data_IF_292307916324
#
_entry.id   IF_292307916324
#
_cell.length_a   1.000
_cell.length_b   1.000
_cell.length_c   1.000
_cell.angle_alpha   90.00
_cell.angle_beta   90.00
_cell.angle_gamma   90.00
#
_symmetry.space_group_name_H-M   'P 1'
#
loop_
_entity.id
_entity.type
_entity.pdbx_description
1 polymer ?
#
# COMPACT_ATOMS: atom_id res chain seq x y z
N UNK A 1 -10.44 37.41 -0.60
CA UNK A 1 -8.94 36.80 -0.88
C UNK A 1 -8.50 35.59 -1.39
N UNK A 2 -8.59 35.21 -2.60
CA UNK A 2 -8.48 33.74 -2.66
C UNK A 2 -7.53 33.69 -3.67
N UNK A 3 -6.99 32.44 -1.98
CA UNK A 3 -5.79 31.85 -2.76
C UNK A 3 -5.49 31.09 -4.18
N UNK A 4 -4.99 30.89 -4.42
CA UNK A 4 -4.91 30.09 -5.93
C UNK A 4 -4.34 28.80 -5.31
N UNK A 5 -5.07 28.02 -5.32
CA UNK A 5 -5.40 26.87 -5.19
C UNK A 5 -5.32 25.68 -6.32
N UNK A 6 -3.67 26.06 -7.14
CA UNK A 6 -2.69 25.32 -8.03
C UNK A 6 -0.96 25.67 -8.07
N UNK A 7 -0.31 25.23 -7.35
CA UNK A 7 0.62 25.18 -6.80
C UNK A 7 1.34 23.32 -6.93
N UNK A 8 1.15 23.06 -8.49
CA UNK A 8 2.08 21.58 -7.92
C UNK A 8 2.89 21.36 -6.91
N UNK A 9 2.86 20.35 -6.55
CA UNK A 9 3.88 20.31 -5.73
C UNK A 9 5.60 20.03 -6.14
N UNK A 10 6.38 21.29 -5.91
CA UNK A 10 7.73 21.39 -6.81
C UNK A 10 8.52 19.90 -6.21
N UNK A 11 8.56 19.81 -7.72
CA UNK A 11 9.33 17.98 -7.56
C UNK A 11 10.28 18.26 -6.38
N UNK A 12 10.71 17.50 -6.15
CA UNK A 12 11.40 16.88 -4.78
C UNK A 12 12.44 16.95 -5.71
N UNK A 13 13.83 17.76 -5.27
CA UNK A 13 15.10 17.26 -5.61
C UNK A 13 15.52 16.03 -5.57
N UNK A 14 16.19 15.26 -6.70
CA UNK A 14 16.99 13.83 -6.84
C UNK A 14 18.12 14.35 -6.48
N UNK A 15 18.87 13.13 -6.00
CA UNK A 15 20.22 12.77 -5.98
C UNK A 15 21.07 11.31 -6.54
N UNK A 16 21.47 11.16 -7.30
CA UNK A 16 22.05 10.23 -7.42
C UNK A 16 23.16 9.46 -6.42
N UNK A 17 22.65 8.23 -6.12
CA UNK A 17 23.72 7.12 -5.37
C UNK A 17 23.63 6.01 -6.07
N UNK A 18 25.23 5.56 -5.85
CA UNK A 18 25.45 4.36 -6.72
C UNK A 18 25.51 3.39 -5.52
N UNK A 19 24.79 2.07 -5.90
CA UNK A 19 25.24 0.77 -4.86
C UNK A 19 25.09 -0.12 -6.37
N UNK A 20 25.81 -1.46 -5.18
CA UNK A 20 25.96 -2.22 -6.41
C UNK A 20 25.09 -3.19 -5.86
N UNK A 21 24.62 -4.21 -6.70
CA UNK A 21 24.01 -5.69 -6.54
C UNK A 21 23.93 -6.40 -7.34
N UNK A 22 23.86 -7.80 -7.19
CA UNK A 22 23.70 -8.90 -7.62
C UNK A 22 23.28 -8.58 -9.28
N UNK A 23 24.02 -9.04 -9.94
CA UNK A 23 23.39 -9.35 -12.06
C UNK A 23 22.37 -9.74 -12.21
N UNK A 24 22.02 -11.14 -11.74
CA UNK A 24 20.85 -11.83 -11.74
C UNK A 24 19.77 -11.02 -11.74
N UNK A 25 20.25 -10.73 -10.42
CA UNK A 25 18.76 -9.30 -10.27
C UNK A 25 18.82 -8.28 -10.54
N UNK A 26 19.61 -7.73 -10.83
CA UNK A 26 19.76 -6.18 -11.98
C UNK A 26 18.88 -6.68 -13.21
N UNK A 27 19.18 -7.72 -14.24
CA UNK A 27 18.46 -8.10 -15.32
C UNK A 27 17.29 -8.64 -15.07
N UNK A 28 16.68 -9.63 -13.88
CA UNK A 28 15.46 -9.89 -13.47
C UNK A 28 14.67 -8.17 -13.89
N UNK A 29 14.91 -7.62 -12.97
CA UNK A 29 14.58 -6.30 -12.89
C UNK A 29 14.18 -5.60 -14.12
N UNK A 30 15.34 -5.15 -14.90
CA UNK A 30 15.59 -5.22 -15.90
C UNK A 30 14.18 -5.57 -16.93
N UNK A 31 14.25 -6.85 -16.99
CA UNK A 31 13.65 -7.62 -17.78
C UNK A 31 11.38 -7.43 -17.67
N UNK A 32 11.73 -7.33 -16.21
CA UNK A 32 10.53 -6.99 -15.44
C UNK A 32 9.73 -5.23 -15.93
N UNK A 33 10.91 -4.36 -15.82
CA UNK A 33 10.29 -2.97 -15.60
C UNK A 33 10.42 -2.37 -17.12
N UNK A 34 10.85 -2.79 -18.47
CA UNK A 34 11.41 -2.11 -19.41
C UNK A 34 12.44 -1.50 -19.47
N UNK A 35 12.83 -0.32 -20.40
CA UNK A 35 14.27 0.38 -20.81
C UNK A 35 13.31 1.95 -19.70
N UNK A 36 14.44 1.76 -18.87
CA UNK A 36 14.21 3.80 -18.53
C UNK A 36 13.67 3.40 -17.41
N UNK A 37 12.94 2.47 -17.25
CA UNK A 37 12.06 2.28 -15.91
C UNK A 37 13.00 1.69 -14.47
N UNK A 38 14.03 1.03 -14.38
CA UNK A 38 14.67 0.81 -13.67
C UNK A 38 14.74 1.31 -12.11
N UNK A 39 15.33 3.28 -12.02
CA UNK A 39 15.70 3.60 -11.45
C UNK A 39 14.28 4.02 -10.70
N UNK A 40 12.89 3.98 -11.14
CA UNK A 40 11.58 3.90 -10.57
C UNK A 40 10.99 2.63 -9.99
N UNK A 41 11.62 2.09 -10.29
CA UNK A 41 11.30 0.79 -10.16
C UNK A 41 12.33 -0.10 -8.58
N UNK A 42 13.42 0.52 -8.40
CA UNK A 42 13.85 0.71 -7.42
C UNK A 42 13.91 1.62 -6.12
N UNK A 43 13.43 3.41 -6.67
CA UNK A 43 12.54 3.78 -5.70
C UNK A 43 11.29 3.49 -5.26
N UNK A 44 10.67 2.75 -5.84
CA UNK A 44 8.91 2.26 -5.26
C UNK A 44 9.43 1.13 -4.38
N UNK A 45 10.47 0.05 -4.90
CA UNK A 45 10.73 -0.65 -3.76
C UNK A 45 11.55 -0.46 -2.60
N UNK A 46 12.43 0.64 -2.62
CA UNK A 46 13.10 0.89 -1.32
C UNK A 46 12.12 1.51 -0.77
N UNK A 47 11.03 2.44 -0.72
CA UNK A 47 9.75 3.24 -0.51
C UNK A 47 8.98 2.03 0.35
N UNK A 48 8.67 0.96 -0.67
CA UNK A 48 7.88 0.02 0.38
C UNK A 48 8.49 -0.74 1.48
N UNK A 49 9.51 -0.74 0.99
CA UNK A 49 10.87 -1.76 2.21
C UNK A 49 10.93 -0.94 3.16
N UNK A 50 11.46 0.61 3.25
CA UNK A 50 11.09 1.45 4.13
C UNK A 50 9.58 1.56 5.37
N UNK A 51 8.90 1.45 4.36
CA UNK A 51 7.21 1.28 5.03
C UNK A 51 6.97 -0.09 5.66
N UNK A 52 7.26 -0.88 5.12
CA UNK A 52 7.37 -1.85 5.56
C UNK A 52 8.24 -2.24 7.07
N UNK A 53 9.64 -1.79 7.15
CA UNK A 53 10.22 -1.88 8.26
C UNK A 53 9.54 -0.66 9.26
N UNK A 54 9.24 0.62 9.00
CA UNK A 54 8.67 1.10 10.15
C UNK A 54 7.17 0.73 10.76
N UNK A 55 6.40 -0.65 9.87
CA UNK A 55 5.14 -0.46 10.09
C UNK A 55 5.61 -1.74 11.15
N UNK A 56 6.53 -2.72 10.98
CA UNK A 56 6.91 -3.48 11.56
C UNK A 56 7.83 -3.35 13.28
N UNK A 57 7.85 -2.15 12.99
CA UNK A 57 8.91 -1.51 14.52
C UNK A 57 7.40 -1.13 15.32
N UNK A 58 6.63 -0.50 14.67
CA UNK A 58 4.93 0.10 15.30
C UNK A 58 4.16 -1.57 15.83
N UNK A 59 4.67 -2.54 15.05
CA UNK A 59 3.85 -3.52 15.89
C UNK A 59 4.62 -4.07 16.90
N UNK A 60 6.05 -4.64 16.44
CA UNK A 60 6.97 -4.99 17.83
C UNK A 60 6.68 -4.27 19.00
N UNK A 61 7.01 -2.56 18.92
CA UNK A 61 6.32 -2.09 19.76
C UNK A 61 5.06 -2.03 20.60
N UNK A 62 4.12 -2.24 20.00
CA UNK A 62 2.28 -2.78 20.05
C UNK A 62 2.52 -4.06 20.84
N UNK A 63 3.11 -5.44 20.60
CA UNK A 63 3.13 -6.33 21.30
C UNK A 63 4.24 -6.10 22.36
N UNK A 64 5.61 -5.35 21.93
CA UNK A 64 6.06 -5.59 23.95
C UNK A 64 5.16 -4.68 24.77
N UNK A 65 4.65 -3.83 24.46
CA UNK A 65 3.77 -3.41 25.37
C UNK A 65 2.38 -4.06 25.94
N UNK A 66 1.74 -4.59 25.07
CA UNK A 66 0.59 -5.10 25.19
C UNK A 66 0.66 -7.03 24.97
N UNK A 67 1.50 -7.43 24.53
CA UNK A 67 1.39 -8.66 24.59
C UNK A 67 0.97 -9.34 23.13
N UNK A 68 1.07 -10.02 22.61
CA UNK A 68 0.59 -10.69 21.26
C UNK A 68 -1.01 -11.04 21.01
N UNK A 69 -1.51 -10.65 19.84
CA UNK A 69 -2.66 -10.62 20.07
C UNK A 69 -3.50 -12.09 20.05
N UNK A 70 -4.06 -12.29 20.76
CA UNK A 70 -4.81 -13.54 20.78
C UNK A 70 -5.55 -14.35 19.84
N UNK A 71 -5.31 -15.71 19.47
CA UNK A 71 -5.57 -16.16 18.49
C UNK A 71 -7.16 -16.16 18.41
N UNK A 72 -7.77 -16.10 19.49
CA UNK A 72 -9.17 -16.25 19.28
C UNK A 72 -9.59 -15.23 19.09
N UNK A 73 -9.11 -14.04 18.94
CA UNK A 73 -9.37 -12.48 19.08
C UNK A 73 -9.16 -12.14 17.43
N UNK A 74 -8.02 -12.62 17.02
CA UNK A 74 -7.98 -12.86 15.58
C UNK A 74 -8.59 -13.58 14.43
N UNK A 75 -9.23 -14.73 14.72
CA UNK A 75 -10.01 -15.27 14.12
C UNK A 75 -11.60 -14.61 14.48
N UNK A 76 -11.77 -14.33 15.42
CA UNK A 76 -13.13 -13.48 15.67
C UNK A 76 -13.47 -12.28 14.65
N UNK A 77 -11.80 -11.17 15.06
CA UNK A 77 -12.12 -10.29 13.73
C UNK A 77 -11.95 -10.48 12.34
N UNK A 78 -11.44 -11.94 12.01
CA UNK A 78 -11.60 -12.25 10.40
C UNK A 78 -13.18 -12.78 10.21
N UNK A 79 -13.75 -13.51 10.89
CA UNK A 79 -15.14 -13.51 10.88
C UNK A 79 -15.62 -12.48 10.57
N UNK A 80 -15.49 -11.17 11.27
CA UNK A 80 -16.44 -10.25 11.24
C UNK A 80 -15.93 -9.10 9.99
N UNK A 81 -14.90 -9.27 9.62
CA UNK A 81 -14.61 -8.64 8.83
C UNK A 81 -14.96 -9.23 7.33
N UNK A 82 -15.62 -10.57 7.00
CA UNK A 82 -16.16 -11.21 5.81
C UNK A 82 -17.25 -11.02 6.49
N UNK A 83 -18.08 -10.78 7.70
CA UNK A 83 -19.29 -10.42 7.05
C UNK A 83 -19.48 -8.88 6.70
N UNK A 84 -18.59 -8.42 7.27
CA UNK A 84 -18.43 -6.42 6.78
C UNK A 84 -18.61 -6.58 5.57
N UNK A 85 -17.71 -6.88 4.87
CA UNK A 85 -17.14 -7.75 3.02
C UNK A 85 -18.58 -7.79 2.48
N UNK A 86 -19.44 -8.82 2.91
CA UNK A 86 -20.36 -9.47 2.45
C UNK A 86 -22.00 -8.57 2.24
N UNK A 87 -21.85 -7.73 3.46
CA UNK A 87 -23.40 -6.75 3.83
C UNK A 87 -22.62 -5.91 2.70
N UNK A 88 -21.60 -5.45 2.95
CA UNK A 88 -21.00 -3.99 1.93
C UNK A 88 -21.40 -4.43 0.42
N UNK A 89 -21.41 -5.62 -0.02
CA UNK A 89 -21.59 -6.51 -1.45
C UNK A 89 -23.06 -6.18 -1.24
N UNK A 90 -23.69 -6.97 -0.50
CA UNK A 90 -25.44 -6.68 -0.62
C UNK A 90 -25.77 -5.25 -0.76
N UNK A 91 -25.30 -4.12 -0.21
CA UNK A 91 -25.56 -2.98 0.06
C UNK A 91 -25.29 -2.46 -1.84
N UNK A 92 -24.26 -2.59 -2.21
CA UNK A 92 -23.76 -2.36 -3.62
C UNK A 92 -24.57 -3.08 -5.06
N UNK A 93 -24.42 -4.05 -4.22
CA UNK A 93 -25.81 -4.89 -5.54
C UNK A 93 -27.19 -3.98 -5.42
N UNK A 94 -27.86 -3.64 -4.26
CA UNK A 94 -29.20 -3.22 -3.95
C UNK A 94 -28.78 -1.52 -4.43
N UNK A 95 -27.90 -1.38 -4.66
CA UNK A 95 -27.91 0.40 -5.19
C UNK A 95 -27.76 -0.34 -6.30
N UNK A 96 -27.01 -0.61 -7.36
CA UNK A 96 -27.29 -0.57 -8.90
C UNK A 96 -28.70 -1.20 -8.89
N UNK A 97 -28.99 -2.09 -8.36
CA UNK A 97 -30.31 -2.66 -8.90
C UNK A 97 -31.53 -1.42 -8.61
N UNK A 98 -31.52 -0.53 -7.80
CA UNK A 98 -32.59 0.72 -7.61
C UNK A 98 -31.77 1.47 -8.58
N UNK A 99 -30.77 2.25 -9.11
CA UNK A 99 -30.55 2.92 -9.99
C UNK A 99 -30.90 2.54 -11.26
N UNK A 100 -30.77 0.87 -11.87
CA UNK A 100 -31.84 -0.13 -13.00
C UNK A 100 -32.77 0.38 -13.10
N UNK A 101 -33.39 0.49 -11.81
CA UNK A 101 -34.88 0.26 -11.50
C UNK A 101 -35.49 2.03 -11.51
N UNK A 102 -34.36 3.10 -11.52
CA UNK A 102 -35.22 4.50 -11.54
C UNK A 102 -34.58 5.29 -13.51
N UNK A 103 -33.91 4.59 -14.11
CA UNK A 103 -33.82 4.73 -15.16
C UNK A 103 -34.80 4.27 -16.31
#
# INVERSE_FOLDING_TARGET
MSEPMDAAPASRPVKKYSVSMPEDVAEEVRTRVGKGSFSAYVTAAVRQAIERERLAELVDDYVRRNGEIPETARAQAAREAEEAERRYAQWLAEQETNESLAS
#
